data_IF_324344138573
#
_entry.id   IF_324344138573
#
_cell.length_a   1.000
_cell.length_b   1.000
_cell.length_c   1.000
_cell.angle_alpha   90.00
_cell.angle_beta   90.00
_cell.angle_gamma   90.00
#
_symmetry.space_group_name_H-M   'P 1'
#
loop_
_entity.id
_entity.type
_entity.pdbx_description
1 polymer ?
#
# COMPACT_ATOMS: atom_id res chain seq x y z
N UNK A 1 14.75 -50.76 20.77
CA UNK A 1 13.49 -49.86 20.78
C UNK A 1 14.19 -48.57 20.64
N UNK A 2 14.56 -47.63 19.36
CA UNK A 2 14.98 -46.42 19.47
C UNK A 2 14.00 -45.28 19.23
N UNK A 3 14.27 -44.63 20.42
CA UNK A 3 13.51 -43.08 20.85
C UNK A 3 13.51 -42.09 19.55
N UNK A 4 11.96 -42.08 18.86
CA UNK A 4 12.05 -41.56 17.63
C UNK A 4 11.75 -39.72 18.36
N UNK A 5 12.47 -39.05 19.17
CA UNK A 5 12.77 -37.89 19.00
C UNK A 5 13.70 -37.09 18.17
N UNK A 6 13.38 -36.96 17.10
CA UNK A 6 14.10 -35.98 15.87
C UNK A 6 13.57 -35.21 14.84
N UNK A 7 13.35 -34.02 14.97
CA UNK A 7 13.15 -33.12 14.02
C UNK A 7 12.04 -32.07 14.61
N UNK A 8 12.40 -31.25 15.47
CA UNK A 8 12.06 -29.92 16.23
C UNK A 8 12.44 -28.93 14.52
N UNK A 9 11.64 -28.85 13.66
CA UNK A 9 11.72 -28.09 12.47
C UNK A 9 12.00 -26.88 13.17
N UNK A 10 13.12 -26.10 12.87
CA UNK A 10 13.19 -24.92 13.93
C UNK A 10 12.57 -23.50 12.31
N UNK A 11 11.68 -23.32 12.45
CA UNK A 11 11.21 -22.53 11.75
C UNK A 11 11.48 -21.37 11.59
N UNK A 12 12.08 -20.82 11.01
CA UNK A 12 12.75 -18.94 10.88
C UNK A 12 12.18 -18.17 11.50
N UNK A 13 12.50 -17.42 12.47
CA UNK A 13 11.76 -16.70 13.25
C UNK A 13 11.14 -15.46 12.66
N UNK A 14 11.50 -15.07 11.38
CA UNK A 14 10.54 -14.03 10.25
C UNK A 14 9.11 -14.89 10.07
N UNK A 15 9.38 -16.23 9.99
CA UNK A 15 8.04 -16.64 9.06
C UNK A 15 7.22 -16.82 10.39
N UNK A 16 7.62 -17.40 11.55
CA UNK A 16 6.62 -17.21 13.01
C UNK A 16 5.93 -15.99 12.89
N UNK A 17 6.40 -14.89 12.91
CA UNK A 17 6.08 -13.88 13.37
C UNK A 17 5.41 -13.14 11.79
N UNK A 18 5.56 -13.27 10.98
CA UNK A 18 4.60 -13.20 9.69
C UNK A 18 3.08 -13.72 9.71
N UNK A 19 3.22 -15.31 10.29
CA UNK A 19 1.62 -16.19 10.43
C UNK A 19 1.21 -15.67 11.59
N UNK A 20 1.84 -15.27 12.90
CA UNK A 20 1.31 -14.72 13.53
C UNK A 20 0.61 -13.53 13.85
N UNK A 21 1.40 -12.54 12.49
CA UNK A 21 0.53 -11.21 12.15
C UNK A 21 -0.77 -11.43 11.48
N UNK A 22 -0.32 -12.76 10.46
CA UNK A 22 -1.80 -12.33 10.04
C UNK A 22 -2.33 -13.60 10.27
N UNK A 23 -2.76 -14.07 11.49
CA UNK A 23 -3.28 -14.54 12.10
C UNK A 23 -4.65 -13.91 12.96
N UNK A 24 -3.78 -12.63 13.96
CA UNK A 24 -4.31 -11.88 14.61
C UNK A 24 -5.10 -11.03 13.68
N UNK A 25 -4.90 -10.31 12.73
CA UNK A 25 -5.94 -9.46 11.66
C UNK A 25 -6.91 -10.37 10.89
N UNK A 26 -8.10 -9.57 10.90
CA UNK A 26 -9.57 -9.55 11.06
C UNK A 26 -9.99 -8.31 10.98
N UNK A 27 -10.19 -8.18 9.85
CA UNK A 27 -11.03 -6.87 8.76
C UNK A 27 -11.68 -6.63 7.50
N UNK A 28 -12.89 -6.65 7.47
CA UNK A 28 -13.71 -6.75 6.00
C UNK A 28 -12.33 -6.10 4.84
N UNK A 29 -11.75 -5.48 4.81
CA UNK A 29 -10.81 -4.54 4.13
C UNK A 29 -9.34 -4.85 3.86
N UNK A 30 -9.08 -6.02 4.46
CA UNK A 30 -8.12 -6.42 4.48
C UNK A 30 -8.20 -8.17 4.49
N UNK A 31 -7.03 -8.77 3.94
CA UNK A 31 -6.60 -9.87 3.36
C UNK A 31 -6.88 -10.38 4.66
N UNK A 32 -7.90 -11.75 4.97
CA UNK A 32 -7.72 -12.95 5.92
C UNK A 32 -6.94 -14.20 5.65
N UNK A 33 -5.66 -14.69 6.06
CA UNK A 33 -5.60 -15.96 6.08
C UNK A 33 -6.07 -16.64 6.47
N UNK A 34 -6.88 -17.58 5.42
CA UNK A 34 -7.70 -19.06 5.64
C UNK A 34 -6.58 -20.16 6.37
N UNK A 35 -5.29 -20.33 5.40
CA UNK A 35 -4.42 -21.38 5.97
C UNK A 35 -2.74 -21.04 5.81
N UNK A 36 -2.26 -21.94 6.37
CA UNK A 36 -0.65 -21.99 5.76
C UNK A 36 -0.12 -23.36 6.05
N UNK A 37 0.51 -23.58 4.55
CA UNK A 37 1.04 -24.66 4.51
C UNK A 37 2.75 -24.70 4.29
N UNK A 38 3.17 -25.57 5.30
CA UNK A 38 5.21 -25.73 4.97
C UNK A 38 5.18 -26.95 4.42
N UNK A 39 5.99 -26.90 2.93
CA UNK A 39 6.43 -28.21 2.43
C UNK A 39 8.01 -28.18 3.24
N UNK A 40 7.77 -29.15 3.67
CA UNK A 40 9.07 -29.66 4.18
C UNK A 40 10.34 -29.91 3.50
N UNK A 41 9.87 -30.57 2.41
CA UNK A 41 10.90 -30.87 1.23
C UNK A 41 11.98 -30.01 1.19
N UNK A 42 11.33 -28.62 0.78
CA UNK A 42 11.94 -27.57 0.37
C UNK A 42 11.94 -26.28 1.14
N UNK A 43 11.09 -26.55 2.07
CA UNK A 43 11.45 -25.39 3.05
C UNK A 43 10.19 -24.00 2.57
N UNK A 44 9.71 -24.72 1.40
CA UNK A 44 9.00 -23.89 1.22
C UNK A 44 7.33 -23.18 1.88
N UNK A 45 6.89 -22.09 1.73
CA UNK A 45 5.83 -21.30 2.84
C UNK A 45 4.74 -20.98 1.33
N UNK A 46 3.44 -21.58 1.67
CA UNK A 46 2.37 -21.47 1.06
C UNK A 46 1.27 -20.69 2.06
N UNK A 47 0.69 -19.51 1.57
CA UNK A 47 -0.26 -19.08 2.02
C UNK A 47 -1.63 -18.95 1.04
N UNK A 48 -2.97 -19.43 1.72
CA UNK A 48 -4.03 -19.36 1.01
C UNK A 48 -4.81 -17.96 1.50
N UNK A 49 -5.56 -17.59 1.01
CA UNK A 49 -6.62 -16.22 1.29
C UNK A 49 -8.04 -16.35 0.57
N UNK A 50 -8.47 -15.79 0.50
CA UNK A 50 -9.57 -15.86 -0.54
C UNK A 50 -9.19 -15.13 -1.56
N UNK A 51 -9.81 -15.24 -2.73
CA UNK A 51 -9.43 -15.06 -4.10
C UNK A 51 -9.98 -13.63 -4.32
N UNK A 52 -9.52 -12.83 -4.86
CA UNK A 52 -9.77 -11.51 -5.60
C UNK A 52 -9.71 -12.03 -7.42
N UNK A 53 -10.80 -11.17 -7.61
CA UNK A 53 -10.95 -10.97 -9.23
C UNK A 53 -9.58 -9.96 -9.48
N UNK A 54 -9.57 -9.00 -9.12
CA UNK A 54 -8.58 -7.98 -9.40
C UNK A 54 -8.08 -7.05 -8.10
N UNK A 55 -7.16 -6.18 -8.56
CA UNK A 55 -6.60 -5.37 -8.18
C UNK A 55 -6.69 -3.94 -8.89
N UNK A 56 -6.74 -3.05 -8.03
CA UNK A 56 -6.85 -1.69 -7.98
C UNK A 56 -5.92 -0.63 -9.53
N UNK A 57 -4.52 -1.79 -9.79
CA UNK A 57 -3.70 -1.61 -11.21
C UNK A 57 -4.30 -1.91 -12.04
N UNK A 58 -5.03 -3.48 -12.45
CA UNK A 58 -5.84 -3.44 -13.00
C UNK A 58 -6.95 -2.85 -13.76
N UNK A 59 -7.80 -2.30 -12.65
CA UNK A 59 -8.95 -1.86 -12.65
C UNK A 59 -9.00 -0.43 -13.18
N UNK A 60 -7.47 0.64 -12.52
CA UNK A 60 -6.86 1.68 -13.35
C UNK A 60 -6.46 1.56 -15.08
N UNK A 61 -5.99 0.21 -15.07
CA UNK A 61 -5.04 0.17 -16.62
C UNK A 61 -6.48 0.23 -17.05
N UNK A 62 -7.50 -0.82 -17.14
CA UNK A 62 -8.71 -0.73 -18.06
C UNK A 62 -9.25 0.35 -17.78
N UNK A 63 -9.16 1.45 -17.10
CA UNK A 63 -10.28 2.61 -17.41
C UNK A 63 -9.52 3.42 -18.38
N UNK A 64 -8.14 3.32 -18.31
CA UNK A 64 -6.57 4.37 -18.93
C UNK A 64 -6.93 3.85 -20.53
N UNK A 65 -6.57 2.81 -20.35
CA UNK A 65 -6.00 1.48 -21.65
C UNK A 65 -7.54 0.86 -22.50
N UNK A 66 -8.31 0.42 -22.17
CA UNK A 66 -9.93 0.12 -22.70
C UNK A 66 -10.69 0.96 -22.82
N UNK A 67 -11.53 1.44 -21.82
CA UNK A 67 -12.37 2.54 -21.87
C UNK A 67 -12.07 3.80 -22.09
N UNK A 68 -10.93 4.68 -21.99
CA UNK A 68 -10.40 5.74 -22.37
C UNK A 68 -11.48 6.70 -21.17
N UNK A 69 -12.22 6.31 -20.02
CA UNK A 69 -12.90 6.68 -19.36
C UNK A 69 -12.45 7.17 -18.11
N UNK A 70 -12.70 8.29 -16.69
CA UNK A 70 -12.37 8.14 -15.92
C UNK A 70 -13.13 7.30 -14.69
N UNK A 71 -12.81 6.86 -13.80
CA UNK A 71 -13.53 6.02 -12.96
C UNK A 71 -14.53 7.37 -12.80
N UNK A 72 -16.07 6.27 -12.22
CA UNK A 72 -16.64 7.53 -11.46
C UNK A 72 -16.41 8.01 -10.05
N UNK A 73 -16.61 8.94 -10.04
CA UNK A 73 -16.25 9.72 -8.73
C UNK A 73 -16.96 9.38 -7.18
N UNK A 74 -17.97 8.49 -7.45
CA UNK A 74 -18.60 7.87 -5.91
C UNK A 74 -17.91 6.50 -6.11
N UNK A 75 -17.74 5.95 -7.18
CA UNK A 75 -16.28 4.62 -6.84
C UNK A 75 -14.78 4.84 -6.38
N UNK A 76 -14.52 6.37 -7.03
CA UNK A 76 -13.33 6.42 -6.74
C UNK A 76 -13.55 6.58 -4.76
N UNK A 77 -14.76 7.68 -4.19
CA UNK A 77 -15.04 7.92 -3.10
C UNK A 77 -15.26 6.36 -1.85
N UNK A 78 -15.75 5.65 -2.60
CA UNK A 78 -16.28 4.32 -1.90
C UNK A 78 -14.63 3.66 -2.16
N UNK A 79 -13.81 3.26 -2.66
CA UNK A 79 -12.66 2.55 -2.99
C UNK A 79 -11.34 3.56 -1.94
N UNK A 80 -11.55 4.49 -2.18
CA UNK A 80 -10.88 5.73 -0.81
C UNK A 80 -10.92 5.26 0.81
N UNK A 81 -12.42 5.00 0.78
CA UNK A 81 -13.14 5.08 2.26
C UNK A 81 -12.65 3.54 2.39
N UNK A 82 -13.04 2.54 1.80
CA UNK A 82 -13.05 1.21 2.18
C UNK A 82 -11.63 1.27 2.57
N UNK A 83 -10.33 2.04 1.70
CA UNK A 83 -8.77 1.39 1.92
C UNK A 83 -8.68 2.32 3.21
N UNK A 84 -9.33 3.60 3.45
CA UNK A 84 -8.90 4.28 4.73
C UNK A 84 -9.35 3.42 5.92
N UNK A 85 -10.73 2.50 5.96
CA UNK A 85 -10.98 2.01 7.05
C UNK A 85 -10.42 0.55 7.36
N UNK A 86 -9.74 0.42 6.69
CA UNK A 86 -8.57 -1.13 6.71
C UNK A 86 -7.39 -0.96 7.03
N UNK A 87 -6.41 0.68 6.86
CA UNK A 87 -5.60 0.93 7.42
C UNK A 87 -5.77 1.84 8.60
N UNK A 88 -7.09 2.43 8.89
CA UNK A 88 -7.37 2.52 10.12
C UNK A 88 -7.35 1.51 10.62
N UNK A 89 -8.08 0.08 11.09
CA UNK A 89 -7.76 -0.81 11.78
C UNK A 89 -6.24 -1.10 11.67
N UNK A 90 -5.24 -1.63 10.86
CA UNK A 90 -3.97 -1.80 10.49
C UNK A 90 -3.14 -0.98 11.77
N UNK A 91 -3.61 0.57 11.76
CA UNK A 91 -2.40 1.60 12.24
C UNK A 91 -3.17 1.15 13.68
N UNK A 92 -4.35 1.10 14.46
CA UNK A 92 -5.21 1.39 15.37
C UNK A 92 -4.30 -0.06 16.07
N UNK A 93 -3.80 -1.18 15.37
CA UNK A 93 -3.04 -2.74 15.89
C UNK A 93 -1.67 -2.53 15.91
N UNK A 94 -1.11 -1.33 15.98
CA UNK A 94 0.10 -0.51 15.69
C UNK A 94 1.03 -1.53 14.36
N UNK A 95 0.57 -1.59 13.20
CA UNK A 95 0.68 -2.01 12.49
C UNK A 95 0.89 -1.21 10.96
N UNK A 96 2.26 -1.41 10.26
CA UNK A 96 2.23 -0.05 9.23
C UNK A 96 2.67 -1.16 8.26
N UNK A 97 1.59 -0.83 7.32
CA UNK A 97 1.92 -1.69 6.18
C UNK A 97 3.12 -1.69 4.99
N UNK A 98 3.70 0.02 4.68
CA UNK A 98 4.89 0.00 4.15
C UNK A 98 5.00 -0.06 2.97
N UNK A 99 4.34 -0.69 2.29
CA UNK A 99 4.39 -0.96 0.78
C UNK A 99 2.88 -0.60 -0.50
N UNK A 100 2.61 0.11 0.54
CA UNK A 100 0.66 0.36 -0.43
C UNK A 100 1.20 1.07 -1.62
N UNK A 101 0.41 0.30 -2.16
CA UNK A 101 0.68 0.62 -4.08
C UNK A 101 -0.72 -0.24 -4.57
N UNK A 102 -1.39 0.28 -5.96
CA UNK A 102 -2.65 -0.42 -6.32
C UNK A 102 -2.57 -1.44 -6.58
N UNK A 103 -1.44 -2.31 -7.03
CA UNK A 103 -1.56 -4.01 -7.07
C UNK A 103 -1.90 -4.64 -5.64
N UNK A 104 -1.62 -3.75 -4.84
CA UNK A 104 -1.23 -4.38 -3.24
C UNK A 104 -2.99 -4.10 -2.81
N UNK A 105 -3.66 -3.36 -3.58
CA UNK A 105 -5.40 -3.18 -3.08
C UNK A 105 -6.17 -3.93 -4.06
N UNK A 106 -6.51 -5.43 -3.42
CA UNK A 106 -7.68 -6.19 -4.02
C UNK A 106 -8.51 -5.89 -4.64
N UNK A 107 -9.52 -5.89 -5.19
CA UNK A 107 -11.08 -5.80 -5.81
C UNK A 107 -11.85 -7.58 -5.27
N UNK A 108 -12.57 -7.04 -4.61
CA UNK A 108 -13.58 -8.93 -4.93
C UNK A 108 -14.61 -8.42 -5.95
N UNK A 109 -14.51 -9.53 -6.71
CA UNK A 109 -15.32 -9.81 -8.13
C UNK A 109 -16.66 -10.32 -7.56
N UNK A 110 -17.64 -10.71 -8.35
CA UNK A 110 -18.89 -11.38 -8.40
C UNK A 110 -18.87 -12.55 -6.91
N UNK A 111 -19.83 -12.06 -5.95
CA UNK A 111 -19.92 -13.12 -4.87
C UNK A 111 -20.45 -12.05 -3.86
N UNK A 112 -20.55 -12.43 -2.70
CA UNK A 112 -21.10 -12.27 -1.73
C UNK A 112 -20.44 -10.90 -0.45
N UNK A 113 -19.20 -10.69 -0.92
CA UNK A 113 -18.15 -9.65 -0.69
C UNK A 113 -18.02 -8.43 -2.19
N UNK A 114 -18.72 -8.82 -3.33
CA UNK A 114 -18.61 -7.92 -4.65
C UNK A 114 -18.24 -6.29 -4.34
N UNK A 115 -16.92 -5.89 -5.15
CA UNK A 115 -16.69 -4.55 -5.36
C UNK A 115 -15.99 -4.12 -3.02
N UNK A 116 -15.76 -4.92 -2.69
CA UNK A 116 -14.73 -4.72 -1.45
C UNK A 116 -13.62 -4.93 -2.14
N UNK A 117 -12.94 -3.62 -0.90
CA UNK A 117 -11.52 -3.80 -1.59
C UNK A 117 -10.61 -4.91 0.11
N UNK A 118 -9.51 -5.15 -0.62
CA UNK A 118 -9.01 -6.03 0.73
C UNK A 118 -7.12 -5.58 0.50
N UNK A 119 -6.92 -4.83 1.25
CA UNK A 119 -5.30 -4.65 1.85
C UNK A 119 -4.53 -6.00 1.84
N UNK A 120 -3.65 -6.19 0.96
CA UNK A 120 -2.57 -7.04 0.78
C UNK A 120 -1.27 -7.08 0.74
N UNK A 121 -0.65 -7.87 0.64
CA UNK A 121 1.04 -7.98 0.88
C UNK A 121 1.62 -7.09 2.09
N UNK A 122 1.58 -8.21 2.71
CA UNK A 122 2.23 -7.88 4.22
C UNK A 122 3.83 -8.02 4.45
N UNK A 123 3.99 -8.38 2.95
CA UNK A 123 5.98 -8.70 3.04
C UNK A 123 6.90 -7.71 3.63
N UNK A 124 6.43 -6.63 3.16
CA UNK A 124 7.27 -5.87 3.91
C UNK A 124 6.76 -5.12 5.73
N UNK A 125 5.69 -5.77 6.17
CA UNK A 125 5.02 -5.09 7.12
C UNK A 125 5.73 -5.43 8.56
N UNK A 126 5.27 -4.48 9.37
CA UNK A 126 6.00 -4.78 10.70
C UNK A 126 5.71 -3.72 11.86
N UNK A 127 5.18 -4.94 13.17
CA UNK A 127 5.00 -4.24 14.11
C UNK A 127 6.03 -3.53 14.47
N UNK A 128 5.81 -1.93 15.34
CA UNK A 128 6.88 -0.61 14.99
C UNK A 128 8.04 -0.56 15.39
N UNK A 129 8.99 -1.92 15.03
CA UNK A 129 10.15 -1.66 15.75
C UNK A 129 11.72 -2.38 15.14
N UNK A 130 11.01 -2.99 14.06
CA UNK A 130 12.25 -3.78 12.88
C UNK A 130 13.06 -2.70 11.99
N UNK A 131 14.32 -2.36 11.98
CA UNK A 131 14.85 -1.87 11.03
C UNK A 131 14.70 -2.06 9.31
N UNK A 132 14.31 -0.86 8.29
CA UNK A 132 14.43 -1.42 7.30
C UNK A 132 15.70 -1.87 6.60
N UNK A 133 15.60 -3.39 5.75
CA UNK A 133 16.72 -3.03 4.93
C UNK A 133 17.09 -2.48 3.79
N UNK A 134 18.18 -1.90 3.68
CA UNK A 134 18.46 -0.99 2.53
C UNK A 134 17.97 -0.93 1.32
N UNK A 135 17.77 -0.43 0.41
CA UNK A 135 16.87 0.04 -1.34
C UNK A 135 18.55 -0.83 -1.66
N UNK A 136 19.79 -1.03 -1.81
CA UNK A 136 21.02 -1.56 -2.34
C UNK A 136 21.15 -3.08 -2.67
N UNK A 137 20.74 -3.63 -1.44
CA UNK A 137 21.22 -5.41 -1.24
C UNK A 137 20.96 -6.08 -2.23
N UNK A 138 19.85 -5.85 -3.12
CA UNK A 138 19.77 -6.69 -4.08
C UNK A 138 19.44 -6.53 -5.48
N UNK A 139 19.94 -5.23 -5.80
CA UNK A 139 19.53 -5.03 -7.32
C UNK A 139 18.07 -5.11 -7.77
N UNK A 140 17.48 -5.43 -7.03
CA UNK A 140 15.89 -5.48 -7.50
C UNK A 140 15.39 -4.45 -7.67
N UNK A 141 15.12 -3.85 -9.07
CA UNK A 141 14.12 -2.44 -8.99
C UNK A 141 12.81 -2.58 -8.63
N UNK A 142 12.72 -1.77 -7.35
CA UNK A 142 11.37 -1.64 -6.65
C UNK A 142 10.60 -0.30 -6.83
N UNK A 143 9.59 -0.28 -6.80
CA UNK A 143 8.67 0.86 -7.46
C UNK A 143 8.70 1.92 -6.46
N UNK A 144 9.37 3.09 -6.70
CA UNK A 144 9.21 4.19 -5.33
C UNK A 144 8.26 4.98 -5.50
N UNK A 145 7.29 4.67 -6.73
CA UNK A 145 6.57 6.14 -6.89
C UNK A 145 5.30 6.22 -5.20
N UNK A 146 4.95 5.53 -4.79
CA UNK A 146 4.21 5.51 -3.77
C UNK A 146 5.04 5.98 -2.18
N UNK A 147 6.37 5.70 -2.16
CA UNK A 147 7.24 6.13 -0.64
C UNK A 147 7.17 7.50 -0.31
N UNK A 148 6.98 7.44 0.78
CA UNK A 148 6.92 9.13 1.07
C UNK A 148 8.25 9.34 1.58
N UNK A 149 8.74 10.87 0.62
CA UNK A 149 9.83 11.94 1.28
C UNK A 149 10.72 11.21 2.30
N UNK A 150 10.21 11.04 3.47
CA UNK A 150 11.19 10.94 4.70
C UNK A 150 11.67 9.60 4.37
N UNK A 151 11.06 8.11 3.54
CA UNK A 151 11.75 7.13 3.45
C UNK A 151 13.14 7.36 2.43
N UNK A 152 12.33 8.37 1.27
CA UNK A 152 13.69 8.70 0.20
C UNK A 152 14.57 9.44 1.04
N UNK A 153 14.70 10.34 1.52
CA UNK A 153 15.81 11.15 2.74
C UNK A 153 16.52 10.05 3.56
N UNK A 154 16.09 8.28 3.49
CA UNK A 154 16.66 7.40 4.40
C UNK A 154 16.09 7.90 6.52
N UNK A 155 15.46 8.29 6.64
CA UNK A 155 14.36 8.16 7.83
C UNK A 155 14.35 6.59 8.26
N UNK A 156 15.62 6.71 9.87
CA UNK A 156 15.34 5.49 10.39
C UNK A 156 13.93 5.26 10.25
N UNK A 157 13.17 6.20 11.04
CA UNK A 157 12.12 6.22 12.07
C UNK A 157 11.05 6.71 11.01
N UNK A 158 9.71 5.77 10.93
CA UNK A 158 8.69 5.90 10.25
C UNK A 158 7.93 5.71 11.08
N UNK A 159 6.55 6.51 10.89
CA UNK A 159 5.51 6.14 11.53
C UNK A 159 3.81 5.73 10.62
N UNK A 160 3.10 5.74 10.74
CA UNK A 160 1.65 5.09 9.92
C UNK A 160 1.80 6.25 8.50
N UNK A 161 2.53 7.60 9.14
CA UNK A 161 1.86 8.35 7.92
C UNK A 161 3.20 8.13 6.76
N UNK A 162 3.62 7.28 6.75
CA UNK A 162 4.53 6.42 5.54
C UNK A 162 3.20 5.90 4.54
N UNK A 163 2.06 5.31 5.17
CA UNK A 163 1.08 4.60 4.57
C UNK A 163 0.42 5.89 4.21
N UNK A 164 -0.69 6.49 4.81
CA UNK A 164 -1.22 8.18 4.45
C UNK A 164 -0.63 8.55 3.22
N UNK A 165 0.81 8.77 2.49
CA UNK A 165 1.56 9.36 1.63
C UNK A 165 1.02 8.42 0.47
N UNK A 166 1.40 7.35 0.41
CA UNK A 166 0.90 6.19 -0.19
C UNK A 166 -0.10 6.35 -0.39
N UNK A 167 -1.53 6.18 0.41
CA UNK A 167 -2.99 6.18 -0.36
C UNK A 167 -3.17 8.00 -0.90
N UNK A 168 -2.12 8.89 -0.17
CA UNK A 168 -2.81 10.28 -1.02
C UNK A 168 -2.13 9.63 -2.73
N UNK A 169 -0.80 8.92 -3.11
CA UNK A 169 -0.36 8.60 -4.75
C UNK A 169 -1.80 7.84 -4.78
N UNK A 170 -2.18 6.88 -4.49
CA UNK A 170 -3.35 5.63 -4.88
C UNK A 170 -4.56 6.53 -5.11
N UNK A 171 -5.03 7.65 -4.72
CA UNK A 171 -6.06 8.67 -4.61
C UNK A 171 -5.70 9.42 -5.53
N UNK A 172 -4.61 10.36 -5.90
CA UNK A 172 -4.14 11.09 -7.07
C UNK A 172 -4.19 10.45 -8.29
N UNK A 173 -4.12 9.06 -8.39
CA UNK A 173 -3.85 8.12 -9.73
C UNK A 173 -5.32 7.47 -9.90
N UNK A 174 -6.36 7.12 -9.06
CA UNK A 174 -7.65 6.75 -9.13
C UNK A 174 -8.42 8.30 -9.98
N UNK A 175 -7.91 9.16 -9.29
CA UNK A 175 -8.59 10.61 -9.88
C UNK A 175 -8.17 10.68 -11.56
N UNK A 176 -6.99 10.25 -11.84
CA UNK A 176 -6.22 11.07 -13.29
C UNK A 176 -5.38 9.61 -14.26
N UNK A 177 -5.88 8.04 -13.85
CA UNK A 177 -5.88 7.28 -14.24
C UNK A 177 -4.14 7.11 -14.62
N UNK A 178 -3.16 8.11 -13.56
CA UNK A 178 -1.83 7.74 -14.01
C UNK A 178 -0.81 8.11 -13.03
N UNK A 179 0.28 7.56 -12.73
CA UNK A 179 0.55 7.30 -11.40
C UNK A 179 1.20 9.02 -10.92
N UNK A 180 1.22 9.55 -10.02
CA UNK A 180 1.31 10.88 -9.39
C UNK A 180 2.91 11.14 -9.72
N UNK A 181 3.81 10.69 -9.23
CA UNK A 181 5.43 10.27 -9.08
C UNK A 181 5.93 9.74 -9.47
N UNK A 182 5.52 9.76 -11.20
CA UNK A 182 6.38 8.30 -11.76
C UNK A 182 7.66 9.28 -12.04
N UNK A 183 8.44 8.22 -11.55
CA UNK A 183 10.03 8.60 -11.86
C UNK A 183 10.15 8.62 -13.43
N UNK A 184 11.05 8.78 -14.23
CA UNK A 184 11.15 8.86 -15.95
C UNK A 184 11.84 7.95 -16.17
N UNK A 185 11.29 6.84 -16.88
CA UNK A 185 11.93 5.68 -17.41
C UNK A 185 12.99 5.57 -18.41
N UNK A 186 13.93 6.67 -17.88
CA UNK A 186 15.13 6.80 -19.14
C UNK A 186 15.97 5.84 -18.53
N UNK A 187 16.16 4.71 -18.92
CA UNK A 187 16.50 3.20 -19.11
C UNK A 187 17.53 2.57 -17.74
N UNK A 188 17.04 3.19 -16.43
CA UNK A 188 18.31 3.35 -15.70
C UNK A 188 16.91 3.20 -14.38
N UNK A 189 17.77 2.13 -13.87
CA UNK A 189 16.88 1.81 -12.00
C UNK A 189 16.52 3.04 -11.77
N UNK A 190 14.86 2.55 -10.78
CA UNK A 190 14.30 4.09 -10.46
C UNK A 190 14.74 4.70 -9.16
N UNK A 191 15.62 5.84 -9.44
CA UNK A 191 16.20 7.26 -8.61
C UNK A 191 15.66 7.97 -7.62
N UNK A 192 15.54 7.42 -6.74
CA UNK A 192 15.19 8.52 -5.34
C UNK A 192 14.94 9.44 -5.64
N UNK A 193 16.02 10.26 -6.29
CA UNK A 193 16.42 11.51 -6.73
C UNK A 193 14.97 11.95 -7.45
N UNK A 194 15.38 11.23 -8.75
CA UNK A 194 13.99 11.68 -10.01
C UNK A 194 12.25 11.17 -9.20
N UNK A 195 11.99 11.03 -8.51
CA UNK A 195 11.06 10.55 -7.90
C UNK A 195 10.65 12.67 -6.27
N UNK A 196 12.24 12.39 -6.18
CA UNK A 196 11.79 13.83 -5.70
C UNK A 196 12.16 14.83 -6.09
N UNK A 197 12.72 14.82 -7.66
CA UNK A 197 12.60 16.08 -8.49
C UNK A 197 11.11 16.46 -9.29
N UNK A 198 10.39 15.39 -9.62
CA UNK A 198 8.96 14.63 -9.45
C UNK A 198 8.62 15.71 -8.50
N UNK A 199 8.27 15.47 -7.52
CA UNK A 199 7.59 16.11 -6.42
C UNK A 199 7.62 17.60 -6.19
N UNK A 200 8.99 18.44 -5.98
CA UNK A 200 9.36 19.58 -6.20
C UNK A 200 8.97 20.06 -7.40
N UNK A 201 8.98 19.37 -8.17
CA UNK A 201 8.08 20.02 -9.57
C UNK A 201 6.57 20.12 -9.33
N UNK A 202 5.80 19.15 -8.69
CA UNK A 202 4.77 19.47 -8.13
C UNK A 202 3.88 21.21 -7.38
N UNK A 203 5.48 21.47 -6.43
CA UNK A 203 5.12 22.27 -5.38
C UNK A 203 4.70 23.25 -6.83
N UNK A 204 5.76 23.38 -7.63
CA UNK A 204 6.19 24.81 -8.61
C UNK A 204 4.63 25.01 -10.09
N UNK A 205 3.98 23.87 -9.95
CA UNK A 205 3.11 23.57 -11.31
C UNK A 205 1.52 23.31 -10.22
N UNK A 206 1.86 23.24 -9.24
CA UNK A 206 0.51 23.45 -8.19
C UNK A 206 -0.33 22.07 -8.22
N UNK A 207 -0.49 20.91 -7.07
CA UNK A 207 -1.28 19.73 -7.24
C UNK A 207 -2.68 19.80 -7.73
N UNK A 208 -3.56 20.77 -7.57
CA UNK A 208 -4.73 20.91 -8.04
C UNK A 208 -4.61 20.97 -9.75
N UNK A 209 -4.06 21.21 -10.43
CA UNK A 209 -3.90 21.71 -12.26
C UNK A 209 -3.73 20.50 -12.44
N UNK A 210 -2.99 19.34 -11.67
CA UNK A 210 -2.68 17.98 -12.39
C UNK A 210 -3.96 16.45 -12.28
N UNK A 211 -4.65 16.69 -10.58
CA UNK A 211 -5.59 16.37 -10.53
C UNK A 211 -7.06 16.96 -10.73
N UNK A 212 -7.15 17.63 -11.35
CA UNK A 212 -8.29 18.54 -12.18
C UNK A 212 -9.59 18.35 -10.73
N UNK A 213 -8.97 19.16 -9.53
CA UNK A 213 -9.44 19.13 -8.94
C UNK A 213 -9.88 20.33 -8.39
N UNK A 214 -11.54 21.19 -7.88
CA UNK A 214 -11.11 22.38 -7.57
C UNK A 214 -10.48 22.51 -6.13
N UNK A 215 -9.68 24.05 -6.03
CA UNK A 215 -8.46 24.38 -4.96
C UNK A 215 -9.58 24.43 -3.51
N UNK A 216 -10.36 24.45 -3.53
CA UNK A 216 -11.29 24.21 -2.76
C UNK A 216 -12.29 23.37 -2.14
N UNK A 217 -11.75 22.38 -3.03
CA UNK A 217 -12.95 21.06 -2.70
C UNK A 217 -12.68 20.35 -2.18
N UNK A 218 -13.36 19.68 -1.31
CA UNK A 218 -13.11 18.79 0.09
C UNK A 218 -11.99 17.31 -0.49
N UNK A 219 -12.07 17.10 -1.55
CA UNK A 219 -11.76 16.02 -2.03
C UNK A 219 -10.18 16.15 -2.59
N UNK A 220 -10.01 17.66 -2.91
CA UNK A 220 -8.68 18.33 -2.55
C UNK A 220 -8.13 18.85 -1.84
N UNK A 221 -8.87 19.18 -0.53
CA UNK A 221 -8.37 19.40 0.84
C UNK A 221 -7.60 18.08 1.39
N UNK A 222 -8.39 16.96 1.23
CA UNK A 222 -8.17 15.20 1.86
C UNK A 222 -6.69 15.09 0.98
N UNK A 223 -6.73 15.03 0.00
CA UNK A 223 -5.62 14.63 -0.77
C UNK A 223 -4.35 15.64 -0.17
N UNK A 224 -4.54 16.96 -0.37
CA UNK A 224 -3.38 17.78 -0.06
C UNK A 224 -2.96 17.77 1.92
N UNK A 225 -3.96 17.13 2.51
CA UNK A 225 -3.39 17.05 3.75
C UNK A 225 -2.77 15.33 3.86
N UNK A 226 -3.12 14.00 2.96
CA UNK A 226 -2.04 12.89 2.66
C UNK A 226 -1.28 13.27 2.15
N UNK A 227 -0.57 14.30 1.25
CA UNK A 227 0.65 14.76 0.77
C UNK A 227 0.75 15.45 1.04
N UNK A 228 0.71 15.88 2.43
CA UNK A 228 1.60 16.74 3.40
C UNK A 228 3.44 16.36 3.70
N UNK A 229 4.64 17.28 3.25
CA UNK A 229 5.25 16.43 3.35
C UNK A 229 6.10 16.50 5.26
N UNK A 230 5.98 17.66 5.54
CA UNK A 230 6.01 16.72 7.60
C UNK A 230 4.62 15.75 7.58
N UNK A 231 6.38 14.57 7.99
CA UNK A 231 5.29 13.51 8.54
C UNK A 231 4.15 14.11 9.61
N UNK A 232 4.62 14.39 10.72
CA UNK A 232 3.73 14.97 12.13
C UNK A 232 2.95 15.77 11.96
N UNK A 233 2.37 16.32 10.79
CA UNK A 233 1.04 17.28 10.12
C UNK A 233 -0.01 16.41 9.00
N UNK A 234 1.02 15.22 8.21
CA UNK A 234 0.22 14.66 7.86
C UNK A 234 -1.03 13.89 8.59
N UNK A 235 -1.92 14.02 7.52
CA UNK A 235 -3.30 13.29 8.24
C UNK A 235 -3.05 11.76 8.64
N UNK A 236 -4.04 11.46 9.44
CA UNK A 236 -4.34 10.11 9.85
C UNK A 236 -4.95 9.31 9.44
N UNK A 237 -4.97 8.17 9.19
CA UNK A 237 -6.82 7.38 8.46
C UNK A 237 -7.84 7.47 9.47
N UNK A 238 -7.95 7.61 10.76
CA UNK A 238 -8.89 8.09 11.35
C UNK A 238 -9.18 9.33 11.12
N UNK A 239 -8.35 10.45 11.30
CA UNK A 239 -8.82 12.08 10.73
C UNK A 239 -9.56 11.95 9.57
N UNK A 240 -8.83 11.12 8.55
CA UNK A 240 -9.35 10.67 6.82
C UNK A 240 -10.74 10.81 7.10
N UNK A 241 -11.38 9.40 7.79
CA UNK A 241 -12.49 8.91 7.43
C UNK A 241 -13.18 9.55 8.33
N UNK A 242 -13.27 10.45 9.21
CA UNK A 242 -13.84 12.10 9.44
C UNK A 242 -14.58 13.35 8.34
N UNK A 243 -12.90 13.18 7.33
CA UNK A 243 -13.35 14.71 6.77
C UNK A 243 -14.49 14.74 5.51
N UNK A 244 -15.17 15.89 5.76
CA UNK A 244 -15.77 15.89 5.29
C UNK A 244 -16.14 16.20 3.63
#
# INVERSE_FOLDING_TARGET
MGDGRGGGSNRPAWLQQYELLLREINHENVVKLVNVHINHADMSLYLAFDYAEHDLYEVIRHHREKLNLSINQYTVKSLLWQLLNGLNYLHSNWIIHRDLKPSNILVMGEGEEHGIIKIADFGLARIYQAPLKPLSDNGVVVTIWYRAPELLLGAKHYTSAVDMWAVGCIFAELLTLKPLFQGVEAKATPNPFQVWAVALSYENTGLHTIVHLPQKGPAFDLLSRMLEYDPRKRITAAQALEHE
#
